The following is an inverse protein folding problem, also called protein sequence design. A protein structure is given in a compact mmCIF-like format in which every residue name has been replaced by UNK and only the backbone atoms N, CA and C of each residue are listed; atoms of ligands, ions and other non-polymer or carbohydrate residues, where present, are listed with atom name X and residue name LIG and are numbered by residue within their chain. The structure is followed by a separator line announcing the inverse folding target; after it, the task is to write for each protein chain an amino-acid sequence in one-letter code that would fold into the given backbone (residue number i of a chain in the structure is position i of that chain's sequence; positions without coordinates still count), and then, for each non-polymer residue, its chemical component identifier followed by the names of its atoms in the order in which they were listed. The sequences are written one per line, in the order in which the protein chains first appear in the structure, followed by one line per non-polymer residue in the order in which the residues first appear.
data_IF_891767290789
#
_entry.id   IF_891767290789
#
_cell.length_a   1.000
_cell.length_b   1.000
_cell.length_c   1.000
_cell.angle_alpha   90.00
_cell.angle_beta   90.00
_cell.angle_gamma   90.00
#
_symmetry.space_group_name_H-M   'P 1'
#
loop_
_entity.id
_entity.type
_entity.pdbx_description
1 polymer ?
#
# COMPACT_ATOMS: atom_id res chain seq x y z
N UNK A 1 0.10 5.46 -14.55
CA UNK A 1 0.39 5.51 -12.74
C UNK A 1 0.44 3.60 -11.90
N UNK A 2 -0.08 3.39 -12.02
CA UNK A 2 0.32 2.07 -11.31
C UNK A 2 1.87 1.25 -11.78
N UNK A 3 2.04 1.60 -12.75
CA UNK A 3 3.25 1.22 -13.86
C UNK A 3 4.58 1.60 -13.09
N UNK A 4 4.28 3.14 -12.83
CA UNK A 4 5.52 3.87 -12.51
C UNK A 4 5.98 3.81 -11.06
N UNK A 5 5.33 3.55 -10.37
CA UNK A 5 5.51 3.20 -8.66
C UNK A 5 4.89 1.41 -8.95
N UNK A 6 5.38 0.97 -9.38
CA UNK A 6 5.90 -0.70 -9.53
C UNK A 6 4.69 -1.26 -9.14
N UNK A 7 3.28 -1.14 -9.12
CA UNK A 7 2.58 -1.81 -8.52
C UNK A 7 1.50 -2.46 -9.57
N UNK A 8 2.13 -2.44 -10.56
CA UNK A 8 1.12 -2.90 -11.85
C UNK A 8 1.01 -4.15 -11.73
N UNK A 9 1.81 -5.24 -11.67
CA UNK A 9 2.22 -6.51 -11.33
C UNK A 9 1.37 -6.99 -10.21
N UNK A 10 1.59 -6.28 -9.33
CA UNK A 10 1.36 -6.70 -8.00
C UNK A 10 -0.67 -6.72 -8.22
N UNK A 11 -1.08 -5.42 -8.20
CA UNK A 11 -2.35 -5.56 -8.47
C UNK A 11 -3.34 -6.50 -10.42
N UNK A 12 -1.93 -6.73 -10.86
CA UNK A 12 -2.78 -7.38 -11.88
C UNK A 12 -2.64 -9.45 -11.64
N UNK A 13 -2.49 -9.49 -10.33
CA UNK A 13 -1.91 -11.07 -9.64
C UNK A 13 -3.75 -11.42 -9.59
N UNK A 14 -3.97 -12.59 -10.61
CA UNK A 14 -4.79 -13.06 -9.85
C UNK A 14 -4.84 -14.34 -9.87
N UNK A 15 -4.89 -15.49 -8.76
CA UNK A 15 -4.42 -16.63 -8.39
C UNK A 15 -5.18 -17.52 -7.42
N UNK A 16 -5.24 -18.78 -7.79
CA UNK A 16 -6.72 -19.06 -7.07
C UNK A 16 -6.13 -19.09 -5.17
N UNK A 17 -7.22 -19.09 -4.65
CA UNK A 17 -7.25 -18.78 -2.77
C UNK A 17 -7.40 -20.14 -2.50
N UNK A 18 -6.65 -20.93 -1.66
CA UNK A 18 -6.21 -22.14 -0.99
C UNK A 18 -6.09 -21.70 0.27
N UNK A 19 -7.53 -22.17 1.02
CA UNK A 19 -8.16 -21.92 2.14
C UNK A 19 -7.15 -22.39 3.43
N UNK A 20 -6.81 -23.34 3.07
CA UNK A 20 -6.10 -24.21 3.79
C UNK A 20 -4.52 -23.74 4.21
N UNK A 21 -4.02 -23.46 2.94
CA UNK A 21 -2.55 -22.76 3.07
C UNK A 21 -2.31 -21.28 3.61
N UNK A 22 -3.63 -20.54 3.26
CA UNK A 22 -3.72 -19.21 3.96
C UNK A 22 -3.69 -19.43 5.58
N UNK A 23 -4.86 -20.42 5.93
CA UNK A 23 -5.46 -20.71 7.31
C UNK A 23 -3.87 -21.21 8.32
N UNK A 24 -3.02 -22.18 7.24
CA UNK A 24 -1.64 -22.89 8.07
C UNK A 24 -0.56 -21.28 7.85
N UNK A 25 -0.27 -20.64 6.46
CA UNK A 25 0.58 -19.15 6.83
C UNK A 25 -0.10 -18.68 8.04
N UNK A 26 -1.27 -18.00 7.99
CA UNK A 26 -1.41 -17.18 9.43
C UNK A 26 -1.19 -17.64 10.94
N UNK A 27 -1.64 -19.15 10.98
CA UNK A 27 -1.74 -19.88 12.18
C UNK A 27 0.18 -20.30 12.63
N UNK A 28 1.06 -19.75 11.99
CA UNK A 28 2.53 -20.21 11.94
C UNK A 28 3.09 -18.89 11.72
N UNK A 29 2.77 -18.07 10.93
CA UNK A 29 3.42 -16.82 10.62
C UNK A 29 3.91 -16.39 11.87
N UNK A 30 5.23 -16.03 11.71
CA UNK A 30 6.27 -15.27 13.08
C UNK A 30 7.17 -14.77 12.33
N UNK A 31 7.05 -13.34 13.09
CA UNK A 31 7.97 -12.26 12.77
C UNK A 31 9.67 -12.53 13.60
N UNK A 32 10.57 -12.40 13.16
CA UNK A 32 11.65 -12.66 13.71
C UNK A 32 11.88 -11.31 14.65
N UNK A 33 12.10 -11.47 15.67
CA UNK A 33 11.97 -10.37 16.46
C UNK A 33 13.70 -9.92 16.36
N UNK A 34 14.97 -10.59 16.19
CA UNK A 34 16.36 -10.56 15.53
C UNK A 34 16.41 -10.10 14.54
N UNK A 35 15.74 -10.26 13.36
CA UNK A 35 15.81 -9.45 12.04
C UNK A 35 14.37 -9.44 11.79
N UNK A 36 13.48 -8.56 12.11
CA UNK A 36 12.14 -8.23 11.74
C UNK A 36 12.04 -8.20 9.64
N UNK A 37 12.86 -8.16 8.48
CA UNK A 37 12.98 -8.14 7.31
C UNK A 37 12.77 -10.08 7.05
N UNK A 38 12.31 -10.63 8.25
CA UNK A 38 12.34 -12.16 7.50
C UNK A 38 11.01 -12.21 8.16
N UNK A 39 9.92 -13.19 7.72
CA UNK A 39 8.66 -13.77 8.04
C UNK A 39 9.06 -15.06 8.20
N UNK A 40 8.76 -15.72 8.97
CA UNK A 40 8.51 -17.20 9.39
C UNK A 40 7.66 -18.05 9.57
N UNK A 41 6.98 -18.62 8.44
CA UNK A 41 6.04 -19.45 8.65
C UNK A 41 5.68 -21.02 8.18
N UNK A 42 4.72 -21.91 7.85
CA UNK A 42 4.67 -22.86 7.62
C UNK A 42 3.98 -22.94 6.26
N UNK A 43 3.95 -23.92 5.42
CA UNK A 43 3.05 -24.59 4.17
C UNK A 43 3.09 -25.77 3.77
N UNK A 44 2.10 -26.43 3.88
CA UNK A 44 1.88 -27.95 3.40
C UNK A 44 3.11 -28.77 4.77
N UNK A 45 3.10 -28.28 5.71
CA UNK A 45 3.70 -28.54 6.93
C UNK A 45 5.16 -28.21 6.67
N UNK A 46 5.98 -27.79 5.73
CA UNK A 46 6.96 -27.44 5.26
C UNK A 46 7.81 -26.32 6.07
N UNK A 47 8.74 -25.58 6.81
CA UNK A 47 9.14 -24.47 7.01
C UNK A 47 9.51 -23.77 5.73
N UNK A 48 9.21 -22.38 5.98
CA UNK A 48 9.34 -21.51 4.62
C UNK A 48 9.68 -19.78 5.26
N UNK A 49 10.73 -19.34 5.02
CA UNK A 49 11.24 -17.66 4.76
C UNK A 49 10.59 -16.73 3.90
N UNK A 50 10.28 -15.71 4.12
CA UNK A 50 9.77 -14.70 3.48
C UNK A 50 10.72 -13.57 3.51
N UNK A 51 11.64 -13.41 2.20
CA UNK A 51 12.32 -11.90 3.03
C UNK A 51 12.04 -10.63 1.81
N UNK A 52 12.48 -9.23 2.76
CA UNK A 52 11.66 -8.29 1.70
C UNK A 52 12.46 -8.04 0.63
N UNK A 53 13.90 -9.13 0.11
CA UNK A 53 14.40 -9.12 -1.12
C UNK A 53 13.71 -10.18 -2.08
N UNK A 54 13.02 -11.14 -1.81
CA UNK A 54 12.40 -12.18 -2.09
C UNK A 54 11.13 -11.54 -2.29
N UNK A 55 10.55 -10.78 -1.66
CA UNK A 55 9.24 -10.06 -2.03
C UNK A 55 9.23 -8.83 -2.96
N UNK A 56 10.34 -8.26 -2.81
CA UNK A 56 10.43 -7.17 -3.74
C UNK A 56 10.69 -7.83 -5.32
N UNK A 57 11.68 -8.92 -5.54
CA UNK A 57 11.52 -9.75 -6.43
C UNK A 57 10.26 -10.50 -7.47
N UNK A 58 9.85 -11.29 -6.70
CA UNK A 58 8.20 -11.65 -7.02
C UNK A 58 7.57 -10.35 -7.34
N UNK A 59 7.22 -9.50 -6.48
CA UNK A 59 6.57 -8.07 -6.91
C UNK A 59 6.52 -7.12 -8.03
N UNK A 60 8.31 -7.46 -8.14
CA UNK A 60 8.78 -6.48 -8.69
C UNK A 60 8.43 -4.33 -7.62
N UNK A 61 9.03 -4.39 -6.80
CA UNK A 61 9.07 -3.58 -5.66
C UNK A 61 10.58 -3.14 -5.57
N UNK A 62 10.83 -2.09 -5.77
CA UNK A 62 11.86 -0.78 -5.49
C UNK A 62 12.18 -1.00 -4.48
N UNK A 63 13.85 -1.11 -4.37
CA UNK A 63 14.38 -0.95 -2.29
C UNK A 63 14.29 0.13 -2.32
N UNK A 64 15.16 1.43 -3.64
CA UNK A 64 15.49 2.89 -3.06
C UNK A 64 13.56 3.77 -3.42
N UNK A 65 13.04 3.63 -2.37
CA UNK A 65 11.50 4.37 -2.49
C UNK A 65 11.75 5.18 -0.90
N UNK A 66 10.52 6.30 -1.25
CA UNK A 66 10.18 6.83 -0.05
C UNK A 66 9.32 6.15 0.77
N UNK A 67 9.93 5.37 2.40
CA UNK A 67 9.10 4.98 3.09
C UNK A 67 8.47 5.91 4.03
N UNK A 68 8.52 7.13 4.35
CA UNK A 68 7.94 7.79 5.24
C UNK A 68 7.65 9.46 4.32
N UNK A 69 6.27 10.48 4.87
CA UNK A 69 6.49 11.71 4.20
C UNK A 69 7.74 12.28 4.31
N UNK A 70 8.25 12.84 3.14
CA UNK A 70 9.00 13.91 3.31
C UNK A 70 9.25 15.32 3.43
N UNK A 71 9.90 16.16 3.47
CA UNK A 71 9.30 17.99 4.17
C UNK A 71 8.63 18.52 2.72
N UNK A 72 9.26 17.30 1.57
CA UNK A 72 8.15 18.07 0.27
C UNK A 72 7.03 17.72 0.57
N UNK A 73 6.20 17.19 1.08
CA UNK A 73 5.15 16.13 1.17
C UNK A 73 4.12 17.73 1.66
N UNK A 74 3.86 18.46 1.05
CA UNK A 74 2.82 19.23 1.77
C UNK A 74 1.22 18.75 1.66
N UNK A 75 0.41 18.10 2.87
CA UNK A 75 -0.53 17.57 3.22
C UNK A 75 -1.82 18.06 2.50
N UNK A 76 -1.81 19.32 2.89
CA UNK A 76 -2.92 20.27 2.89
C UNK A 76 -2.69 21.02 1.56
N UNK A 77 -1.97 20.90 1.28
CA UNK A 77 -1.84 21.28 -0.41
C UNK A 77 -2.21 20.55 -1.67
N UNK A 78 -1.88 19.11 -1.26
CA UNK A 78 -2.11 17.89 -2.01
C UNK A 78 -3.87 17.62 -1.76
N UNK A 79 -4.41 18.07 -0.82
CA UNK A 79 -5.40 17.76 -0.25
C UNK A 79 -6.42 18.73 -0.84
N UNK A 80 -6.18 20.18 -1.13
CA UNK A 80 -6.62 21.23 -2.12
C UNK A 80 -6.77 20.77 -3.08
N UNK A 81 -5.72 20.39 -3.77
CA UNK A 81 -5.60 19.86 -5.19
C UNK A 81 -6.29 18.77 -5.42
N UNK A 82 -6.77 17.64 -4.72
CA UNK A 82 -7.45 16.46 -5.46
C UNK A 82 -8.90 16.94 -4.75
N UNK A 83 -9.19 17.69 -3.66
CA UNK A 83 -10.78 18.49 -3.66
C UNK A 83 -11.67 19.60 -4.28
N UNK A 84 -10.44 20.81 -4.07
CA UNK A 84 -10.61 22.33 -4.26
C UNK A 84 -10.70 22.63 -2.82
N UNK A 85 -11.31 21.82 -1.81
CA UNK A 85 -11.78 21.92 -0.39
C UNK A 85 -10.71 23.06 0.04
N UNK A 86 -10.93 24.30 0.40
CA UNK A 86 -9.56 25.26 1.50
C UNK A 86 -10.06 25.10 2.80
N UNK A 87 -10.34 23.77 3.13
CA UNK A 87 -10.55 23.51 4.35
C UNK A 87 -8.94 22.31 4.98
N UNK A 88 -8.55 22.29 5.82
CA UNK A 88 -7.01 21.46 6.02
C UNK A 88 -7.80 19.83 6.20
N UNK A 89 -6.60 19.12 5.77
CA UNK A 89 -6.88 18.16 5.51
C UNK A 89 -7.20 17.09 7.03
N UNK A 90 -8.41 16.41 7.52
CA UNK A 90 -8.34 16.02 8.67
C UNK A 90 -8.65 14.59 8.38
N UNK A 91 -7.89 13.52 9.04
CA UNK A 91 -8.79 11.88 8.19
C UNK A 91 -9.77 11.71 9.31
N UNK A 92 -10.18 12.29 9.82
CA UNK A 92 -11.69 11.70 10.47
C UNK A 92 -12.71 12.54 9.44
N UNK A 93 -12.43 13.44 8.90
CA UNK A 93 -13.59 14.03 8.06
C UNK A 93 -13.03 13.99 6.65
N UNK A 94 -11.94 13.16 5.95
CA UNK A 94 -11.79 13.21 4.48
C UNK A 94 -12.35 12.21 4.05
N UNK A 95 -13.18 12.38 3.44
CA UNK A 95 -14.31 11.03 2.71
C UNK A 95 -13.98 11.49 1.05
N UNK A 96 -13.52 10.15 0.68
CA UNK A 96 -12.79 9.50 -1.05
C UNK A 96 -13.87 10.43 -1.81
N UNK A 97 -15.18 10.69 -1.55
CA UNK A 97 -16.62 10.94 -2.46
C UNK A 97 -15.82 12.58 -2.84
N UNK A 98 -15.09 13.55 -1.93
CA UNK A 98 -14.74 14.93 -2.10
C UNK A 98 -13.52 14.62 -3.37
N UNK A 99 -12.65 13.90 -3.32
CA UNK A 99 -11.91 13.61 -4.93
C UNK A 99 -12.78 13.98 -5.88
N UNK A 100 -12.82 15.00 -6.98
CA UNK A 100 -13.17 15.50 -8.11
C UNK A 100 -12.50 14.78 -9.13
N UNK A 101 -11.50 14.11 -9.48
CA UNK A 101 -10.69 13.76 -10.13
C UNK A 101 -11.17 12.16 -10.16
N UNK A 102 -12.06 11.47 -11.28
CA UNK A 102 -11.75 9.87 -11.40
C UNK A 102 -10.84 9.08 -11.28
N UNK A 103 -9.94 9.47 -11.67
CA UNK A 103 -8.40 8.82 -11.80
C UNK A 103 -8.04 8.66 -10.16
N UNK A 104 -8.11 9.85 -9.50
CA UNK A 104 -7.37 9.79 -7.99
C UNK A 104 -8.59 8.40 -6.93
N UNK A 105 -10.02 9.15 -7.25
CA UNK A 105 -10.85 8.49 -7.26
C UNK A 105 -10.28 6.89 -6.87
N UNK A 106 -10.55 6.63 -7.84
CA UNK A 106 -9.88 5.05 -8.64
C UNK A 106 -8.67 4.52 -8.15
N UNK A 107 -7.58 5.60 -7.90
CA UNK A 107 -6.12 5.47 -7.04
C UNK A 107 -6.69 5.01 -5.98
N UNK A 108 -6.98 6.14 -5.47
CA UNK A 108 -7.54 5.71 -3.76
C UNK A 108 -8.24 4.48 -3.41
N UNK A 109 -9.21 4.05 -3.83
CA UNK A 109 -9.63 2.76 -3.66
C UNK A 109 -9.22 1.76 -4.32
N UNK A 110 -7.90 1.36 -5.37
CA UNK A 110 -6.69 0.24 -5.15
C UNK A 110 -6.03 0.04 -4.12
N UNK A 111 -5.78 1.65 -3.59
CA UNK A 111 -4.69 1.31 -2.57
C UNK A 111 -5.54 1.10 -1.22
N UNK A 112 -6.86 1.90 -1.28
CA UNK A 112 -7.43 1.30 0.17
C UNK A 112 -7.92 -0.24 0.27
N UNK A 113 -8.48 -0.64 -0.80
CA UNK A 113 -9.05 -2.40 -1.14
C UNK A 113 -7.85 -3.51 -1.23
N UNK A 114 -6.83 -2.71 -1.89
CA UNK A 114 -5.69 -3.61 -2.37
C UNK A 114 -4.60 -4.01 -1.57
N UNK A 115 -4.27 -2.49 -1.24
CA UNK A 115 -2.88 -2.48 -0.18
C UNK A 115 -3.25 -2.44 1.20
N UNK A 116 -4.44 -1.72 1.49
CA UNK A 116 -4.70 -1.75 3.07
C UNK A 116 -5.59 -2.43 3.21
N UNK A 117 -5.98 -3.26 2.58
CA UNK A 117 -7.25 -4.35 2.58
C UNK A 117 -8.40 -3.55 3.81
N UNK A 118 -8.84 -2.25 3.73
CA UNK A 118 -9.93 -2.12 4.19
C UNK A 118 -11.08 -2.12 3.49
N UNK A 119 -11.87 -2.47 4.46
CA UNK A 119 -13.22 -2.88 4.64
C UNK A 119 -14.60 -1.69 4.07
N UNK A 120 -13.79 -0.52 4.26
CA UNK A 120 -14.30 0.93 4.53
C UNK A 120 -13.63 1.30 3.57
N UNK A 121 -13.86 2.25 2.16
CA UNK A 121 -12.85 2.89 1.66
C UNK A 121 -13.51 4.56 1.69
N UNK A 122 -14.67 4.56 2.95
CA UNK A 122 -14.73 5.83 2.27
C UNK A 122 -14.19 7.00 3.25
N UNK A 123 -13.35 6.81 4.20
CA UNK A 123 -12.32 7.73 4.63
C UNK A 123 -11.08 7.91 4.08
N UNK A 124 -10.11 8.64 3.78
CA UNK A 124 -8.77 8.71 3.50
C UNK A 124 -7.68 8.72 4.51
N UNK A 125 -6.86 8.11 4.67
CA UNK A 125 -5.88 8.36 5.56
C UNK A 125 -4.65 9.55 5.31
N UNK A 126 -3.83 9.40 6.43
CA UNK A 126 -2.17 10.34 5.72
C UNK A 126 -1.53 9.57 5.17
N UNK A 127 -1.75 8.45 5.22
CA UNK A 127 -0.33 7.02 4.48
C UNK A 127 -1.31 7.20 3.17
N UNK A 128 -2.60 6.89 2.87
CA UNK A 128 -3.12 6.81 1.41
C UNK A 128 -2.99 8.36 0.74
N UNK A 129 -2.82 9.26 1.11
CA UNK A 129 -2.94 10.72 0.54
C UNK A 129 -1.22 10.83 0.37
N UNK A 130 0.12 10.44 1.19
CA UNK A 130 1.32 10.15 0.69
C UNK A 130 1.79 9.52 -0.46
N UNK A 131 1.16 8.57 -0.60
CA UNK A 131 1.08 7.07 -1.41
C UNK A 131 0.62 7.72 -2.91
N UNK A 132 -0.57 8.74 -2.73
CA UNK A 132 -1.31 9.25 -3.90
C UNK A 132 -0.70 10.45 -4.59
N UNK A 133 0.05 11.11 -3.19
CA UNK A 133 1.12 12.15 -3.81
C UNK A 133 2.27 11.40 -4.81
N UNK A 134 2.84 10.52 -4.36
CA UNK A 134 3.69 10.12 -4.77
C UNK A 134 3.49 9.27 -5.75
N UNK A 135 2.48 8.98 -6.41
CA UNK A 135 2.39 8.78 -7.36
C UNK A 135 1.97 9.98 -8.32
N UNK A 136 1.54 10.98 -7.93
CA UNK A 136 1.14 11.93 -8.78
C UNK A 136 2.56 12.23 -9.27
N UNK A 137 3.54 12.68 -8.24
CA UNK A 137 4.89 13.02 -8.64
C UNK A 137 5.78 12.28 -9.10
N UNK A 138 5.61 10.86 -9.48
CA UNK A 138 6.57 9.82 -10.11
C UNK A 138 7.55 9.28 -9.22
N UNK A 139 7.20 9.59 -7.67
CA UNK A 139 8.31 9.31 -7.06
C UNK A 139 8.29 7.73 -6.87
N UNK A 140 9.70 7.16 -6.59
CA UNK A 140 9.38 5.69 -5.88
C UNK A 140 9.21 5.63 -4.70
N UNK A 141 8.20 4.49 -4.09
CA UNK A 141 7.55 4.09 -3.08
C UNK A 141 8.80 2.78 -2.58
N UNK A 142 8.83 2.94 -1.46
CA UNK A 142 9.16 1.71 -0.92
C UNK A 142 8.10 0.65 -0.42
N UNK A 143 7.87 -0.21 -0.68
CA UNK A 143 6.86 -0.94 -0.60
C UNK A 143 6.79 -2.24 0.28
N UNK A 144 7.89 -2.15 0.86
CA UNK A 144 8.22 -2.90 1.94
C UNK A 144 8.58 -3.15 3.69
N UNK A 145 7.95 -1.58 3.90
CA UNK A 145 8.26 -1.25 5.22
C UNK A 145 7.25 -1.38 5.97
#
# INVERSE_FOLDING_TARGET
MLTQCGLKKFVAMHEDTYVDLITEFYTTLDVNESNSQILEFRMEGKPHQLTYSFMNRVFGFKKDGLCDPTSNFKLNEFWTFLTDLQTPFQPKKAKAMFIKDMKYWLLHKVLACVIFHKSEFNRISTQEMFLMWCIHNKKLICWTY
#
